data_IF_850846804823
#
_entry.id   IF_850846804823
#
_cell.length_a   1.000
_cell.length_b   1.000
_cell.length_c   1.000
_cell.angle_alpha   90.00
_cell.angle_beta   90.00
_cell.angle_gamma   90.00
#
_symmetry.space_group_name_H-M   'P 1'
#
loop_
_entity.id
_entity.type
_entity.pdbx_description
1 polymer ?
#
# COMPACT_ATOMS: atom_id res chain seq x y z
N UNK A 1 -4.76 -10.56 -4.42
CA UNK A 1 -5.58 -9.79 -3.90
C UNK A 1 -5.80 -9.75 -2.40
N UNK A 2 -5.89 -8.75 -1.99
CA UNK A 2 -5.89 -8.58 -0.74
C UNK A 2 -7.20 -8.82 0.19
N UNK A 3 -7.55 -9.33 0.91
CA UNK A 3 -8.51 -9.69 1.65
C UNK A 3 -8.74 -8.66 3.36
N UNK A 4 -10.21 -7.71 3.40
CA UNK A 4 -9.92 -7.10 4.15
C UNK A 4 -10.10 -7.48 5.39
N UNK A 5 -9.29 -7.29 6.70
CA UNK A 5 -8.96 -7.66 8.02
C UNK A 5 -10.47 -7.08 8.66
N UNK A 6 -11.14 -6.38 8.60
CA UNK A 6 -12.40 -5.60 9.17
C UNK A 6 -13.71 -6.43 8.91
N UNK A 7 -14.02 -6.96 7.68
CA UNK A 7 -15.60 -7.66 6.91
C UNK A 7 -14.71 -9.09 6.29
N UNK A 8 -13.47 -9.41 6.14
CA UNK A 8 -13.51 -10.42 5.32
C UNK A 8 -13.38 -10.49 3.68
N UNK A 9 -13.94 -9.18 2.96
CA UNK A 9 -14.11 -8.96 1.68
C UNK A 9 -12.94 -8.78 0.99
N UNK A 10 -12.88 -9.87 -0.13
CA UNK A 10 -11.44 -9.51 -1.07
C UNK A 10 -11.67 -8.51 -1.93
N UNK A 11 -10.34 -7.59 -2.16
CA UNK A 11 -10.17 -6.30 -2.78
C UNK A 11 -9.12 -6.71 -3.72
N UNK A 12 -8.62 -5.75 -4.81
CA UNK A 12 -8.17 -5.78 -5.52
C UNK A 12 -6.88 -5.48 -5.25
N UNK A 13 -5.48 -5.51 -5.88
CA UNK A 13 -4.34 -5.16 -5.32
C UNK A 13 -4.03 -3.82 -5.80
N UNK A 14 -3.65 -3.26 -4.66
CA UNK A 14 -3.74 -1.56 -4.62
C UNK A 14 -5.18 -0.48 -4.36
N UNK A 15 -6.65 -1.15 -3.58
CA UNK A 15 -7.10 -1.14 -3.12
C UNK A 15 -6.58 0.09 -1.75
N UNK A 16 -6.59 1.43 -1.74
CA UNK A 16 -6.35 2.19 -0.62
C UNK A 16 -7.66 1.77 0.69
N UNK A 17 -9.14 1.54 0.20
CA UNK A 17 -10.11 1.26 1.16
C UNK A 17 -10.90 0.15 0.48
N UNK A 18 -11.39 -0.80 1.48
CA UNK A 18 -12.55 -1.90 1.12
C UNK A 18 -13.74 -1.20 0.43
N UNK A 19 -14.10 -2.37 -0.26
CA UNK A 19 -15.35 -1.34 -1.50
C UNK A 19 -16.72 -2.26 -0.93
N UNK A 20 -16.40 -2.96 0.51
CA UNK A 20 -17.87 -3.12 0.92
C UNK A 20 -18.24 -2.42 2.31
N UNK A 21 -16.82 -2.09 3.00
CA UNK A 21 -16.61 -1.38 4.39
C UNK A 21 -16.40 -0.10 5.03
N UNK A 22 -15.49 -0.13 3.81
CA UNK A 22 -14.61 1.39 3.78
C UNK A 22 -13.70 1.18 4.65
N UNK A 23 -13.35 0.55 5.19
CA UNK A 23 -12.10 0.02 6.11
C UNK A 23 -11.10 0.11 5.63
N UNK A 24 -10.09 0.91 6.06
CA UNK A 24 -8.81 1.30 5.28
C UNK A 24 -7.89 -0.21 5.30
N UNK A 25 -7.81 -0.75 3.90
CA UNK A 25 -6.74 -1.80 3.48
C UNK A 25 -5.09 -1.22 3.66
N UNK A 26 -4.27 -1.94 4.65
CA UNK A 26 -2.90 -1.17 4.02
C UNK A 26 -2.37 -1.67 3.35
N UNK A 27 -2.39 -0.99 2.17
CA UNK A 27 -2.08 -0.97 1.10
C UNK A 27 -0.24 -0.39 1.45
N UNK A 28 0.70 -1.56 1.00
CA UNK A 28 2.02 -1.69 1.42
C UNK A 28 2.28 -0.59 0.97
N UNK A 29 2.68 0.39 1.94
CA UNK A 29 3.77 1.53 1.34
C UNK A 29 5.00 0.81 0.50
N UNK A 30 4.82 1.60 -0.56
CA UNK A 30 6.28 0.97 -1.56
C UNK A 30 7.57 1.64 -0.94
N UNK A 31 7.69 0.00 -0.44
CA UNK A 31 9.38 -0.39 0.73
C UNK A 31 10.15 0.60 -0.41
N UNK A 32 11.44 1.40 -0.04
CA UNK A 32 12.29 1.95 -0.43
C UNK A 32 12.19 3.03 -1.50
N UNK A 33 11.96 4.39 -1.24
CA UNK A 33 12.33 4.83 -1.58
C UNK A 33 14.05 5.30 -0.63
N UNK A 34 14.48 4.28 -0.95
CA UNK A 34 15.96 4.62 -0.27
C UNK A 34 17.27 4.53 -1.57
N UNK A 35 16.98 5.27 -2.58
CA UNK A 35 18.16 5.61 -3.86
C UNK A 35 18.10 6.24 -4.38
N UNK A 36 18.37 7.80 -4.01
CA UNK A 36 18.71 8.58 -4.67
C UNK A 36 19.82 9.50 -4.30
N UNK A 37 20.99 8.18 -4.10
CA UNK A 37 22.51 9.03 -3.70
C UNK A 37 23.02 10.48 -4.11
N UNK A 38 23.39 11.11 -3.17
CA UNK A 38 24.06 12.22 -3.69
C UNK A 38 25.30 12.71 -4.38
N UNK A 39 25.34 12.92 -5.48
CA UNK A 39 26.41 13.24 -6.09
C UNK A 39 27.28 14.10 -6.13
N UNK A 40 27.93 14.30 -4.99
CA UNK A 40 29.32 15.05 -4.73
C UNK A 40 30.07 15.56 -5.47
N UNK A 41 29.68 17.01 -6.31
CA UNK A 41 30.81 17.41 -7.05
C UNK A 41 31.97 17.44 -6.38
N UNK A 42 33.08 17.59 -6.72
CA UNK A 42 34.66 17.92 -5.87
C UNK A 42 34.98 19.44 -6.68
#
# INVERSE_FOLDING_TARGET
MLTCPSCGQENPEGARFCNACAAPLAAEAPERREERKVVTVL
#
